data_IF_151194374235
#
_entry.id   IF_151194374235
#
_cell.length_a   1.000
_cell.length_b   1.000
_cell.length_c   1.000
_cell.angle_alpha   90.00
_cell.angle_beta   90.00
_cell.angle_gamma   90.00
#
_symmetry.space_group_name_H-M   'P 1'
#
loop_
_entity.id
_entity.type
_entity.pdbx_description
1 polymer ?
#
# COMPACT_ATOMS: atom_id res chain seq x y z
N UNK A 1 14.66 -6.63 -10.61
CA UNK A 1 13.86 -5.14 -10.20
C UNK A 1 13.74 -4.04 -9.23
N UNK A 2 13.49 -2.95 -9.17
CA UNK A 2 13.58 -1.93 -7.69
C UNK A 2 11.88 -2.61 -7.19
N UNK A 3 11.48 -2.01 -6.56
CA UNK A 3 9.92 -1.71 -6.30
C UNK A 3 9.34 -0.37 -5.74
N UNK A 4 8.51 0.06 -5.79
CA UNK A 4 8.28 1.53 -5.56
C UNK A 4 7.38 1.25 -4.68
N UNK A 5 7.22 2.63 -4.00
CA UNK A 5 6.82 3.15 -2.75
C UNK A 5 5.50 3.84 -2.71
N UNK A 6 4.29 3.80 -2.68
CA UNK A 6 3.04 4.32 -2.87
C UNK A 6 2.39 4.99 -1.62
N UNK A 7 1.86 6.17 -1.42
CA UNK A 7 1.32 7.19 -0.39
C UNK A 7 -0.24 6.07 -0.78
N UNK A 8 -0.48 5.67 0.17
CA UNK A 8 -2.62 4.82 0.07
C UNK A 8 -3.07 5.56 1.01
N UNK A 9 -4.20 5.79 0.51
CA UNK A 9 -5.23 6.58 1.95
C UNK A 9 -6.22 5.56 1.73
N UNK A 10 -6.63 5.42 3.34
CA UNK A 10 -7.73 4.55 3.92
C UNK A 10 -8.82 4.68 3.32
N UNK A 11 -10.01 4.33 2.86
CA UNK A 11 -11.42 4.44 2.94
C UNK A 11 -12.03 4.64 3.86
N UNK A 12 -11.84 4.05 4.99
CA UNK A 12 -12.62 3.61 6.30
C UNK A 12 -12.19 4.53 7.29
N UNK A 13 -10.88 4.94 7.35
CA UNK A 13 -10.30 5.99 8.25
C UNK A 13 -9.65 7.34 7.94
N UNK A 14 -9.72 7.32 6.38
CA UNK A 14 -9.22 8.42 6.27
C UNK A 14 -7.46 8.32 6.26
N UNK A 15 -6.58 7.48 7.15
CA UNK A 15 -5.50 6.94 7.38
C UNK A 15 -4.82 7.21 6.42
N UNK A 16 -3.31 8.11 5.72
CA UNK A 16 -2.58 8.09 4.78
C UNK A 16 -1.30 7.49 5.33
N UNK A 17 -1.10 5.77 4.19
CA UNK A 17 0.15 5.21 4.98
C UNK A 17 0.87 4.73 3.42
N UNK A 18 2.38 4.73 3.82
CA UNK A 18 3.41 4.59 2.46
C UNK A 18 3.14 3.08 2.81
N UNK A 19 2.81 2.47 1.53
CA UNK A 19 2.87 0.92 1.08
C UNK A 19 3.57 0.60 0.46
N UNK A 20 4.84 -0.41 0.48
CA UNK A 20 6.00 -0.87 -0.52
C UNK A 20 4.75 -1.77 -1.55
N UNK A 21 5.43 -1.15 -2.62
CA UNK A 21 4.52 -1.65 -3.86
C UNK A 21 4.76 -3.15 -4.65
N UNK A 22 5.36 -3.98 -4.08
CA UNK A 22 6.44 -5.33 -4.26
C UNK A 22 6.19 -5.78 -3.10
N UNK A 23 4.81 -5.58 -1.76
CA UNK A 23 4.87 -6.48 -0.44
C UNK A 23 4.61 -7.74 -0.59
N UNK A 24 5.22 -8.39 0.12
CA UNK A 24 4.71 -9.76 0.04
C UNK A 24 4.10 -10.52 0.97
N UNK A 25 4.02 -9.54 1.97
CA UNK A 25 2.64 -10.01 3.37
C UNK A 25 1.81 -8.85 2.93
N UNK A 26 0.16 -9.60 3.64
CA UNK A 26 -0.68 -8.47 3.26
C UNK A 26 -0.16 -7.26 4.77
N UNK A 27 -0.54 -6.00 4.44
CA UNK A 27 -0.87 -4.53 5.30
C UNK A 27 -1.72 -4.28 5.09
N UNK A 28 -1.34 -4.58 6.69
CA UNK A 28 -2.96 -3.99 7.53
C UNK A 28 -2.78 -2.03 7.92
N UNK A 29 -3.86 -1.49 7.63
CA UNK A 29 -3.80 -0.13 8.06
C UNK A 29 -3.60 0.14 9.38
N UNK A 30 -2.36 0.71 10.05
CA UNK A 30 -1.87 1.05 11.62
C UNK A 30 -2.68 1.68 12.22
N UNK A 31 -4.15 1.97 11.66
CA UNK A 31 -5.35 2.96 12.58
C UNK A 31 -6.52 1.81 12.95
N UNK A 32 -7.11 1.28 11.44
CA UNK A 32 -8.30 0.81 11.77
C UNK A 32 -7.83 -0.58 11.39
N UNK A 33 -6.33 -1.44 11.02
CA UNK A 33 -6.56 -3.10 10.80
C UNK A 33 -7.03 -2.87 9.52
N UNK A 34 -7.68 -2.29 8.67
CA UNK A 34 -8.18 -2.74 6.92
C UNK A 34 -7.30 -3.15 6.65
N UNK A 35 -7.35 -4.46 5.69
CA UNK A 35 -6.12 -4.44 4.84
C UNK A 35 -6.19 -3.53 3.63
N UNK A 36 -4.72 -2.74 3.57
CA UNK A 36 -4.70 -1.78 2.68
C UNK A 36 -3.77 -2.52 1.34
N UNK A 37 -3.16 -3.43 1.41
CA UNK A 37 -2.45 -4.37 0.12
C UNK A 37 -2.27 -5.38 0.20
N UNK A 38 -2.46 -6.24 -0.54
CA UNK A 38 -2.49 -7.63 -0.36
C UNK A 38 -1.04 -8.41 -1.59
N UNK A 39 -0.33 -9.10 -1.33
CA UNK A 39 0.67 -9.68 -1.69
C UNK A 39 -0.16 -10.48 -3.32
N UNK A 40 0.82 -10.46 -4.28
CA UNK A 40 0.71 -10.53 -5.41
C UNK A 40 1.69 -11.32 -5.85
N UNK A 41 1.93 -11.93 -7.24
CA UNK A 41 3.13 -12.68 -7.69
C UNK A 41 4.26 -11.55 -8.15
N UNK A 42 4.07 -10.25 -7.49
CA UNK A 42 4.81 -9.40 -8.61
C UNK A 42 4.52 -8.03 -7.83
N UNK A 43 3.82 -7.07 -8.13
CA UNK A 43 3.06 -6.17 -7.37
C UNK A 43 1.84 -6.26 -6.81
N UNK A 44 2.09 -5.66 -5.40
CA UNK A 44 1.05 -6.06 -4.83
C UNK A 44 -0.50 -5.47 -5.68
N UNK A 45 -1.47 -5.97 -4.73
CA UNK A 45 -2.74 -5.19 -5.00
C UNK A 45 -3.12 -4.33 -4.09
N UNK A 46 -3.19 -3.04 -4.58
CA UNK A 46 -3.77 -1.67 -3.23
C UNK A 46 -5.32 -1.60 -3.84
N UNK A 47 -6.18 -1.94 -2.84
CA UNK A 47 -7.57 -1.65 -3.25
C UNK A 47 -8.14 -0.41 -2.54
N UNK A 48 -7.31 0.61 -2.21
CA UNK A 48 -7.24 1.82 -1.67
C UNK A 48 -6.83 3.15 -2.67
N UNK A 49 -6.76 4.30 -2.41
CA UNK A 49 -6.51 5.00 -3.02
C UNK A 49 -5.32 4.98 -2.84
N UNK A 50 -4.62 5.53 -4.25
CA UNK A 50 -3.08 5.64 -4.12
C UNK A 50 -3.20 7.09 -4.93
N UNK A 51 -2.47 7.77 -3.40
CA UNK A 51 -2.30 9.70 -3.29
C UNK A 51 -0.99 9.66 -4.38
N UNK A 52 0.53 9.44 -4.59
CA UNK A 52 1.33 9.40 -4.57
C UNK A 52 2.40 8.51 -5.01
N UNK A 53 3.44 8.44 -5.27
CA UNK A 53 4.83 7.26 -5.43
C UNK A 53 5.90 7.83 -4.84
N UNK A 54 6.31 7.61 -3.15
CA UNK A 54 7.15 8.51 -3.07
C UNK A 54 8.10 7.91 -3.08
N UNK A 55 8.69 6.99 -3.45
CA UNK A 55 10.13 6.67 -4.35
C UNK A 55 9.51 5.86 -4.71
N UNK A 56 10.80 5.98 -6.20
CA UNK A 56 10.93 5.08 -7.10
C UNK A 56 12.84 5.02 -7.32
N UNK A 57 13.23 3.90 -6.44
CA UNK A 57 14.49 3.67 -6.81
C UNK A 57 14.37 2.24 -7.93
#
# INVERSE_FOLDING_TARGET
>A
MAGNFYSVRCSDCENEQTVFGKASTEVACAVCGTTLARPAGGKAEIDHEILETVESR
#
